data_IF_486541375676
#
_entry.id   IF_486541375676
#
_cell.length_a   1.000
_cell.length_b   1.000
_cell.length_c   1.000
_cell.angle_alpha   90.00
_cell.angle_beta   90.00
_cell.angle_gamma   90.00
#
_symmetry.space_group_name_H-M   'P 1'
#
loop_
_entity.id
_entity.type
_entity.pdbx_description
1 polymer ?
#
# COMPACT_ATOMS: atom_id res chain seq x y z
N UNK A 1 -7.89 -17.37 6.19
CA UNK A 1 -6.23 -17.31 6.68
C UNK A 1 -5.74 -17.02 5.53
N UNK A 2 -5.24 -16.65 4.70
CA UNK A 2 -4.76 -17.59 3.54
C UNK A 2 -4.70 -18.74 2.74
N UNK A 3 -5.73 -18.76 1.99
CA UNK A 3 -5.85 -20.18 1.82
C UNK A 3 -5.73 -20.33 -0.08
N UNK A 4 -5.37 -21.20 -0.14
CA UNK A 4 -4.74 -21.59 -1.82
C UNK A 4 -5.43 -23.35 -2.05
N UNK A 5 -5.54 -23.18 -3.18
CA UNK A 5 -5.81 -24.51 -4.05
C UNK A 5 -5.52 -25.07 -5.10
N UNK A 6 -4.89 -25.70 -5.75
CA UNK A 6 -4.53 -26.19 -7.00
C UNK A 6 -5.31 -26.99 -7.51
N UNK A 7 -5.44 -26.92 -8.89
CA UNK A 7 -6.73 -27.33 -9.63
C UNK A 7 -6.83 -27.46 -11.19
N UNK A 8 -7.65 -28.13 -11.64
CA UNK A 8 -7.43 -27.35 -13.28
C UNK A 8 -8.30 -26.09 -13.18
N UNK A 9 -8.42 -24.65 -14.40
CA UNK A 9 -8.69 -23.79 -14.37
C UNK A 9 -8.78 -23.46 -16.14
N UNK A 10 -10.16 -23.17 -16.76
CA UNK A 10 -10.25 -22.83 -18.24
C UNK A 10 -9.18 -24.10 -19.02
N UNK A 11 -9.89 -25.75 -18.80
CA UNK A 11 -8.71 -26.89 -18.94
C UNK A 11 -7.58 -26.45 -18.94
N UNK A 12 -7.00 -25.59 -17.89
CA UNK A 12 -5.51 -25.78 -18.17
C UNK A 12 -5.08 -26.50 -16.76
N UNK A 13 -4.22 -27.64 -16.56
CA UNK A 13 -3.99 -28.10 -15.45
C UNK A 13 -3.10 -27.66 -14.40
N UNK A 14 -2.80 -28.11 -13.32
CA UNK A 14 -1.37 -27.38 -12.18
C UNK A 14 -1.60 -25.89 -12.07
N UNK A 15 -3.07 -25.05 -11.69
CA UNK A 15 -3.00 -23.92 -11.67
C UNK A 15 -3.13 -23.70 -10.41
N UNK A 16 -2.18 -22.81 -9.64
CA UNK A 16 -2.52 -22.17 -8.28
C UNK A 16 -3.57 -21.13 -8.29
N UNK A 17 -4.98 -21.34 -7.26
CA UNK A 17 -5.69 -20.02 -7.23
C UNK A 17 -5.35 -19.57 -5.49
N UNK A 18 -5.05 -18.58 -5.40
CA UNK A 18 -5.29 -18.43 -3.78
C UNK A 18 -6.21 -17.22 -3.68
N UNK A 19 -6.97 -17.38 -2.43
CA UNK A 19 -7.53 -16.00 -2.22
C UNK A 19 -6.77 -14.99 -1.07
N UNK A 20 -6.01 -13.97 -2.55
CA UNK A 20 -5.08 -13.14 -2.21
C UNK A 20 -5.05 -12.02 -3.16
N UNK A 21 -4.68 -10.93 -2.80
CA UNK A 21 -4.82 -9.72 -3.86
C UNK A 21 -4.46 -8.37 -3.16
N UNK A 22 -3.72 -7.44 -3.98
CA UNK A 22 -3.50 -6.37 -3.49
C UNK A 22 -4.16 -5.17 -4.02
N UNK A 23 -5.55 -5.39 -3.62
CA UNK A 23 -6.53 -4.19 -3.67
C UNK A 23 -8.03 -3.79 -2.90
N UNK A 24 -7.64 -4.70 -2.02
CA UNK A 24 -8.26 -4.71 -0.29
C UNK A 24 -9.84 -5.54 -0.96
N UNK A 25 -10.13 -5.63 -2.27
CA UNK A 25 -11.64 -6.51 -2.41
C UNK A 25 -11.10 -7.68 -2.26
N UNK A 26 -12.14 -8.25 -2.10
CA UNK A 26 -12.36 -10.45 -2.35
C UNK A 26 -11.69 -10.17 -3.94
N UNK A 27 -11.21 -11.41 -3.92
CA UNK A 27 -10.79 -11.60 -5.43
C UNK A 27 -9.66 -13.01 -5.36
N UNK A 28 -9.14 -13.23 -6.20
CA UNK A 28 -8.11 -14.09 -6.05
C UNK A 28 -6.57 -13.86 -7.35
N UNK A 29 -5.38 -14.47 -6.67
CA UNK A 29 -4.58 -14.70 -7.70
C UNK A 29 -4.25 -15.73 -8.53
N UNK A 30 -4.21 -16.23 -9.74
CA UNK A 30 -3.89 -17.56 -10.65
C UNK A 30 -2.51 -17.44 -10.98
N UNK A 31 -2.13 -18.57 -10.74
CA UNK A 31 -0.65 -18.75 -10.69
C UNK A 31 -0.47 -20.08 -12.04
N UNK A 32 0.08 -20.04 -13.28
CA UNK A 32 0.00 -21.13 -13.63
C UNK A 32 1.38 -21.00 -14.36
N UNK A 33 1.83 -22.38 -15.36
CA UNK A 33 3.04 -22.16 -16.53
C UNK A 33 2.60 -21.75 -17.66
N UNK A 34 3.36 -20.81 -18.14
CA UNK A 34 2.61 -20.16 -19.72
C UNK A 34 3.46 -21.03 -20.63
N UNK A 35 2.70 -22.08 -20.82
CA UNK A 35 2.60 -23.17 -21.94
C UNK A 35 2.09 -23.64 -22.86
N UNK A 36 1.88 -23.63 -23.65
CA UNK A 36 0.70 -23.46 -25.13
C UNK A 36 0.06 -22.79 -25.14
N UNK A 37 0.51 -21.36 -24.61
CA UNK A 37 -0.38 -20.26 -24.88
C UNK A 37 -1.67 -20.13 -23.49
N UNK A 38 -1.40 -20.96 -22.11
CA UNK A 38 -2.09 -21.01 -21.21
C UNK A 38 -2.17 -19.57 -20.47
N UNK A 39 -1.58 -18.04 -20.64
CA UNK A 39 -1.91 -17.20 -20.27
C UNK A 39 -3.57 -16.68 -21.59
N UNK A 40 -3.18 -16.70 -22.76
CA UNK A 40 -4.53 -16.27 -23.65
C UNK A 40 -5.30 -17.17 -23.27
N UNK A 41 -5.48 -18.46 -23.28
CA UNK A 41 -6.74 -19.06 -22.77
C UNK A 41 -7.32 -19.04 -21.54
N UNK A 42 -6.50 -18.85 -20.44
CA UNK A 42 -7.20 -18.39 -18.96
C UNK A 42 -7.68 -17.17 -19.02
N UNK A 43 -7.21 -15.90 -19.78
CA UNK A 43 -7.38 -14.59 -19.52
C UNK A 43 -8.84 -14.55 -20.67
N UNK A 44 -8.79 -15.16 -21.56
CA UNK A 44 -9.90 -15.07 -22.65
C UNK A 44 -11.25 -15.79 -21.94
N UNK A 45 -11.22 -16.77 -21.17
CA UNK A 45 -11.96 -17.72 -20.57
C UNK A 45 -12.36 -16.80 -19.09
N UNK A 46 -11.79 -16.05 -18.68
CA UNK A 46 -12.49 -15.30 -17.38
C UNK A 46 -12.47 -14.02 -17.96
N UNK A 47 -12.55 -13.46 -18.92
CA UNK A 47 -13.39 -12.16 -19.98
C UNK A 47 -14.66 -12.66 -20.01
N UNK A 48 -14.81 -13.86 -20.59
CA UNK A 48 -15.78 -14.59 -21.28
C UNK A 48 -16.63 -14.63 -20.32
N UNK A 49 -16.39 -15.80 -19.06
CA UNK A 49 -17.06 -15.76 -18.00
C UNK A 49 -17.81 -14.92 -16.92
N UNK A 50 -16.83 -13.45 -17.16
CA UNK A 50 -17.30 -12.60 -16.37
C UNK A 50 -18.17 -11.15 -17.59
N UNK A 51 -18.56 -11.69 -18.79
CA UNK A 51 -19.15 -10.71 -19.37
C UNK A 51 -20.19 -9.95 -19.14
N UNK A 52 -21.32 -10.93 -19.09
CA UNK A 52 -22.15 -10.78 -18.21
C UNK A 52 -22.32 -9.44 -17.02
N UNK A 53 -21.34 -9.68 -16.39
CA UNK A 53 -21.09 -9.08 -14.84
C UNK A 53 -20.22 -7.55 -15.22
N UNK A 54 -19.89 -7.72 -16.55
CA UNK A 54 -19.18 -6.03 -17.22
C UNK A 54 -17.80 -6.33 -16.67
N UNK A 55 -17.11 -7.34 -16.73
CA UNK A 55 -16.02 -7.16 -16.09
C UNK A 55 -14.73 -6.92 -17.37
N UNK A 56 -13.98 -6.40 -16.68
CA UNK A 56 -13.19 -5.38 -17.44
C UNK A 56 -11.55 -5.39 -16.85
N UNK A 57 -10.17 -5.12 -17.93
CA UNK A 57 -9.14 -5.29 -17.58
C UNK A 57 -8.80 -3.95 -17.00
N UNK A 58 -7.90 -3.91 -16.18
CA UNK A 58 -7.27 -2.86 -15.35
C UNK A 58 -6.04 -2.34 -15.36
N UNK A 59 -5.70 -1.01 -15.32
CA UNK A 59 -4.14 -1.40 -15.42
C UNK A 59 -3.55 -1.09 -14.39
N UNK A 60 -2.35 -0.50 -14.44
CA UNK A 60 -1.51 0.07 -12.86
C UNK A 60 -1.92 1.09 -12.66
N UNK A 61 -2.25 1.92 -12.64
CA UNK A 61 -2.80 3.08 -12.24
C UNK A 61 -4.04 2.83 -11.12
N UNK A 62 -4.91 2.46 -11.74
CA UNK A 62 -6.04 1.75 -10.81
C UNK A 62 -5.66 0.86 -9.62
N UNK A 63 -4.78 0.11 -9.97
CA UNK A 63 -3.92 -0.71 -9.03
C UNK A 63 -3.58 0.09 -7.69
N UNK A 64 -2.64 0.98 -8.28
CA UNK A 64 -1.72 2.00 -7.21
C UNK A 64 -3.14 2.98 -6.70
N UNK A 65 -4.05 3.56 -6.87
CA UNK A 65 -5.17 3.82 -6.66
C UNK A 65 -5.81 2.78 -5.03
N UNK A 66 -6.31 1.85 -6.07
CA UNK A 66 -6.84 0.68 -4.62
C UNK A 66 -5.92 0.29 -3.71
N UNK A 67 -5.00 -0.05 -3.94
CA UNK A 67 -4.04 -0.02 -2.89
C UNK A 67 -3.71 0.29 -1.83
N UNK A 68 -3.47 1.85 -2.08
CA UNK A 68 -3.16 2.96 -1.34
C UNK A 68 -4.37 3.52 -0.15
N UNK A 69 -5.69 3.12 -1.13
CA UNK A 69 -7.05 3.38 -0.23
C UNK A 69 -7.13 2.13 1.15
N UNK A 70 -6.34 0.99 0.58
CA UNK A 70 -5.95 0.14 1.94
C UNK A 70 -4.78 0.07 2.45
N UNK A 71 -3.83 1.21 2.09
CA UNK A 71 -2.78 1.64 2.93
C UNK A 71 -1.38 0.68 2.87
N UNK A 72 -1.90 -0.53 1.84
CA UNK A 72 -0.65 -1.47 1.66
C UNK A 72 0.49 -0.65 1.24
N UNK A 73 1.48 -1.04 1.71
CA UNK A 73 2.70 -0.83 1.52
C UNK A 73 3.45 -1.35 -0.21
N UNK A 74 3.60 -0.72 -1.04
CA UNK A 74 4.80 -0.82 -2.27
C UNK A 74 6.49 -0.36 -1.68
N UNK A 75 7.15 -1.16 -2.49
CA UNK A 75 8.02 -1.66 -2.15
C UNK A 75 8.73 -0.84 -2.88
N UNK A 76 9.97 0.07 -2.97
CA UNK A 76 10.32 1.41 -3.42
C UNK A 76 9.85 2.49 -3.27
N UNK A 77 8.72 2.74 -2.34
CA UNK A 77 8.00 3.87 -2.49
C UNK A 77 7.98 4.49 -0.86
N UNK A 78 7.04 3.36 -0.56
CA UNK A 78 6.79 2.81 1.22
C UNK A 78 7.17 2.46 1.91
N UNK A 79 8.07 1.32 1.49
CA UNK A 79 9.13 0.66 2.31
C UNK A 79 10.57 0.78 1.48
N UNK A 80 11.56 0.43 2.00
CA UNK A 80 12.90 0.10 1.23
C UNK A 80 13.81 -0.52 2.38
N UNK A 81 15.17 -0.18 1.71
CA UNK A 81 16.30 -0.75 2.72
C UNK A 81 16.98 -0.25 3.44
N UNK A 82 16.15 1.20 3.61
CA UNK A 82 16.25 2.00 4.14
C UNK A 82 15.33 2.51 5.89
N UNK A 83 13.62 1.68 5.36
CA UNK A 83 13.20 1.46 6.19
C UNK A 83 13.08 0.14 7.27
N UNK A 84 12.50 0.36 8.56
CA UNK A 84 11.95 -0.70 9.24
C UNK A 84 10.57 -1.07 9.04
N UNK A 85 10.41 -2.73 9.44
CA UNK A 85 8.96 -3.20 9.35
C UNK A 85 8.21 -2.34 10.52
N UNK A 86 8.87 -2.41 11.89
CA UNK A 86 8.26 -1.21 12.74
C UNK A 86 7.69 -0.54 12.40
N UNK A 87 8.72 0.87 11.99
CA UNK A 87 8.27 2.59 11.52
C UNK A 87 7.11 2.21 10.44
N UNK A 88 6.97 1.26 9.55
CA UNK A 88 5.89 1.06 8.84
C UNK A 88 4.76 0.32 9.29
N UNK A 89 4.60 0.26 10.57
CA UNK A 89 3.58 0.07 11.05
C UNK A 89 3.15 -1.59 10.53
N UNK A 90 4.08 -2.67 10.38
CA UNK A 90 4.13 -3.86 9.93
C UNK A 90 4.30 -4.66 11.26
N UNK A 91 4.81 -4.39 12.25
CA UNK A 91 4.97 -5.22 13.12
C UNK A 91 4.19 -5.87 13.77
N UNK A 92 3.00 -6.05 13.24
CA UNK A 92 1.83 -7.58 13.45
C UNK A 92 2.86 -8.71 12.36
N UNK A 93 3.19 -8.73 11.52
CA UNK A 93 3.94 -9.49 10.95
C UNK A 93 5.28 -9.65 10.75
N UNK A 94 5.77 -8.96 12.03
CA UNK A 94 7.33 -9.16 11.97
C UNK A 94 7.09 -9.87 13.71
N UNK A 95 7.69 -11.40 13.78
CA UNK A 95 7.58 -12.17 14.48
C UNK A 95 8.65 -12.68 15.39
N UNK A 96 8.85 -12.04 16.37
CA UNK A 96 10.15 -12.36 17.27
C UNK A 96 10.26 -13.66 17.92
N UNK A 97 9.56 -14.42 17.81
CA UNK A 97 9.32 -15.68 17.87
C UNK A 97 10.23 -17.13 17.58
N UNK A 98 10.88 -16.44 16.60
CA UNK A 98 12.01 -17.07 15.61
C UNK A 98 13.54 -16.67 15.44
N UNK A 99 14.30 -17.26 15.13
CA UNK A 99 15.72 -16.29 13.93
C UNK A 99 15.30 -16.25 12.75
N UNK A 100 15.59 -14.48 12.47
CA UNK A 100 15.84 -14.07 11.38
C UNK A 100 16.93 -13.02 11.10
N UNK A 101 17.44 -12.92 10.01
CA UNK A 101 18.00 -11.61 9.36
C UNK A 101 17.58 -10.08 10.28
N UNK A 102 18.39 -9.85 11.05
CA UNK A 102 18.15 -8.49 11.53
C UNK A 102 17.66 -8.41 12.45
N UNK A 103 17.42 -9.92 13.02
CA UNK A 103 16.42 -9.44 14.42
C UNK A 103 17.02 -8.87 15.60
N UNK A 104 18.20 -8.84 15.75
CA UNK A 104 18.25 -7.65 17.28
C UNK A 104 18.40 -6.54 17.23
N UNK A 105 18.92 -6.03 15.82
CA UNK A 105 18.41 -4.52 15.38
C UNK A 105 16.91 -4.19 15.80
N UNK A 106 15.93 -5.30 14.90
CA UNK A 106 14.63 -5.03 15.08
C UNK A 106 13.94 -5.15 16.64
N UNK A 107 14.56 -5.76 17.13
CA UNK A 107 14.30 -6.55 19.01
C UNK A 107 15.10 -4.52 19.60
N UNK A 108 15.89 -4.10 19.56
CA UNK A 108 16.33 -3.24 19.77
C UNK A 108 15.76 -1.56 19.63
N UNK A 109 15.13 -1.85 18.01
CA UNK A 109 14.12 -0.91 17.86
C UNK A 109 12.86 -0.79 18.57
N UNK A 110 12.53 -1.76 18.81
CA UNK A 110 11.13 -2.22 19.80
C UNK A 110 10.83 -1.86 20.91
N UNK A 111 12.40 -1.71 21.52
CA UNK A 111 12.40 -1.73 22.86
C UNK A 111 13.19 0.03 23.21
N UNK A 112 13.79 0.58 22.32
CA UNK A 112 13.78 1.68 22.07
C UNK A 112 13.07 2.12 21.60
N UNK A 113 12.23 2.36 20.58
CA UNK A 113 11.23 2.90 19.91
C UNK A 113 11.76 3.82 18.69
N UNK A 114 10.38 3.61 17.86
CA UNK A 114 10.60 3.99 16.68
C UNK A 114 10.87 5.79 16.85
N UNK A 115 11.55 7.17 16.12
CA UNK A 115 11.60 7.89 15.71
C UNK A 115 10.88 8.58 14.81
N UNK A 116 10.61 7.75 13.52
CA UNK A 116 9.72 8.27 12.59
C UNK A 116 8.59 7.18 12.46
N UNK A 117 7.77 7.56 11.70
CA UNK A 117 6.50 6.43 11.49
C UNK A 117 5.77 6.66 10.50
N UNK A 118 5.25 5.15 9.22
CA UNK A 118 4.12 5.77 8.26
C UNK A 118 3.18 6.29 8.72
N UNK A 119 2.52 7.08 8.43
CA UNK A 119 1.10 7.32 8.57
C UNK A 119 0.38 7.65 6.98
N UNK A 120 -0.65 7.59 7.23
CA UNK A 120 -2.09 7.51 6.34
C UNK A 120 -1.83 9.46 6.98
N UNK A 121 -2.49 9.75 5.50
CA UNK A 121 -2.80 11.46 5.43
C UNK A 121 -3.81 11.79 4.18
N UNK A 122 -5.18 12.39 4.83
CA UNK A 122 -5.77 13.56 3.66
C UNK A 122 -5.33 14.69 3.98
N UNK A 123 -5.78 15.13 2.39
CA UNK A 123 -5.55 16.67 2.03
C UNK A 123 -6.32 17.50 2.33
N UNK A 124 -6.25 18.64 2.80
CA UNK A 124 -7.33 19.48 3.60
C UNK A 124 -7.61 20.49 2.38
N UNK A 125 -6.43 21.06 1.84
CA UNK A 125 -6.01 22.10 0.77
C UNK A 125 -6.31 21.17 -0.09
N UNK A 126 -6.50 22.14 -1.67
CA UNK A 126 -6.66 21.34 -2.91
C UNK A 126 -5.55 21.29 -3.20
N UNK A 127 -5.10 19.80 -3.36
CA UNK A 127 -3.52 19.37 -3.62
C UNK A 127 -3.36 18.15 -4.05
N UNK A 128 -2.60 17.46 -4.66
CA UNK A 128 -2.09 16.00 -4.62
C UNK A 128 -1.12 16.08 -4.38
N UNK A 129 -0.88 15.04 -3.31
CA UNK A 129 0.30 15.09 -3.02
C UNK A 129 1.34 13.72 -3.79
N UNK A 130 2.67 13.93 -3.42
CA UNK A 130 3.50 12.77 -5.00
C UNK A 130 4.69 12.64 -4.09
N UNK A 131 4.85 11.24 -4.19
CA UNK A 131 6.02 10.33 -3.97
C UNK A 131 7.62 12.07 -3.87
N UNK A 132 8.17 11.59 -2.61
CA UNK A 132 9.03 12.26 -2.58
C UNK A 132 8.88 14.32 -1.77
N UNK A 133 7.78 14.39 -1.68
CA UNK A 133 6.90 15.51 -1.10
C UNK A 133 7.55 15.86 -0.08
N UNK A 134 8.10 17.06 0.44
CA UNK A 134 8.69 17.06 2.51
C UNK A 134 7.25 17.39 2.92
N UNK A 135 7.22 16.91 3.71
CA UNK A 135 6.33 17.03 5.14
C UNK A 135 6.78 17.56 6.24
N UNK A 136 5.56 19.21 6.24
CA UNK A 136 6.69 20.33 7.36
C UNK A 136 5.56 20.19 8.44
N UNK A 137 6.06 20.67 9.27
CA UNK A 137 5.02 21.54 10.58
C UNK A 137 4.44 22.64 9.79
N UNK A 138 3.69 23.30 11.01
CA UNK A 138 3.15 24.65 10.73
C UNK A 138 4.00 25.73 10.86
N UNK A 139 5.67 25.86 11.21
CA UNK A 139 6.52 26.49 11.45
C UNK A 139 7.79 26.21 10.18
N UNK A 140 7.25 25.44 9.68
CA UNK A 140 7.97 25.13 8.37
C UNK A 140 8.85 24.31 8.37
N UNK A 141 9.27 23.66 9.30
CA UNK A 141 10.13 22.63 9.53
C UNK A 141 10.17 21.20 8.98
N UNK A 142 10.82 20.88 8.58
CA UNK A 142 11.22 19.22 8.36
C UNK A 142 10.86 18.49 9.16
N UNK A 143 9.67 17.18 9.22
CA UNK A 143 9.23 16.36 9.90
C UNK A 143 9.19 15.21 9.20
N UNK A 144 8.73 15.23 7.61
CA UNK A 144 9.11 13.91 6.96
C UNK A 144 8.84 14.13 5.90
N UNK A 145 8.30 12.52 4.49
CA UNK A 145 8.39 13.22 3.10
C UNK A 145 7.16 12.13 2.84
N UNK A 146 6.10 12.26 1.90
CA UNK A 146 5.62 11.45 1.14
C UNK A 146 6.28 10.21 0.51
N UNK A 147 5.55 9.06 0.73
CA UNK A 147 6.00 7.83 0.02
C UNK A 147 5.28 7.58 -1.15
N UNK A 148 3.75 7.71 -0.95
CA UNK A 148 2.75 7.57 -1.64
C UNK A 148 1.73 8.79 -2.05
N UNK A 149 1.00 9.07 -3.18
CA UNK A 149 -0.07 10.22 -2.87
C UNK A 149 -0.78 9.92 -4.15
N UNK A 150 -2.16 9.93 -4.20
CA UNK A 150 -3.14 9.99 -5.46
C UNK A 150 -4.59 10.86 -4.95
N UNK A 151 -4.97 11.12 -5.75
CA UNK A 151 -6.85 10.93 -5.88
C UNK A 151 -7.13 9.71 -5.89
N UNK A 152 -8.21 9.33 -4.74
CA UNK A 152 -8.50 8.12 -4.35
C UNK A 152 -9.90 8.81 -5.39
N UNK A 153 -10.89 7.65 -6.34
CA UNK A 153 -11.81 7.43 -6.97
C UNK A 153 -12.82 7.02 -6.14
N UNK A 154 -12.60 6.53 -5.19
CA UNK A 154 -13.44 5.25 -4.78
C UNK A 154 -13.98 6.39 -3.47
N UNK A 155 -13.16 7.45 -2.45
CA UNK A 155 -13.31 8.24 -1.87
C UNK A 155 -13.62 9.56 -2.05
N UNK A 156 -13.54 10.23 -3.02
CA UNK A 156 -13.38 11.55 -3.57
C UNK A 156 -12.47 12.32 -3.09
N UNK A 157 -11.27 11.94 -2.44
CA UNK A 157 -10.32 12.58 -1.36
C UNK A 157 -8.54 12.64 -2.36
N UNK A 158 -8.08 13.30 -2.18
CA UNK A 158 -6.47 13.18 -2.49
C UNK A 158 -6.15 12.84 -0.75
N UNK A 159 -5.55 11.48 -0.91
CA UNK A 159 -4.91 10.96 -0.30
C UNK A 159 -3.51 10.86 -0.26
N UNK A 160 -2.62 10.35 1.36
CA UNK A 160 -1.63 9.61 0.42
C UNK A 160 -1.05 9.13 2.17
N UNK A 161 0.72 8.47 1.83
CA UNK A 161 1.44 8.07 2.72
C UNK A 161 2.18 8.69 2.61
N UNK A 162 3.09 8.62 4.30
CA UNK A 162 3.94 9.05 4.23
C UNK A 162 5.02 8.64 5.97
N UNK A 163 6.16 8.87 5.83
CA UNK A 163 6.89 8.89 7.14
C UNK A 163 6.73 10.51 7.77
N UNK A 164 6.94 10.41 9.12
CA UNK A 164 6.40 11.92 9.44
C UNK A 164 7.40 11.23 10.88
N UNK A 165 7.78 12.43 11.60
CA UNK A 165 8.50 12.19 13.08
C UNK A 165 7.28 11.25 13.81
N UNK A 166 7.54 10.43 14.97
CA UNK A 166 6.63 10.49 16.04
C UNK A 166 5.91 11.70 16.56
N UNK A 167 6.40 12.41 16.92
CA UNK A 167 5.99 13.27 17.36
C UNK A 167 4.14 14.03 16.64
N UNK A 168 4.22 13.88 15.56
CA UNK A 168 3.03 14.26 14.54
C UNK A 168 2.60 12.78 13.73
N UNK A 169 2.56 11.84 14.62
CA UNK A 169 2.05 10.41 13.90
C UNK A 169 0.35 10.12 14.77
N UNK A 170 0.12 10.44 15.66
CA UNK A 170 -0.91 10.54 15.89
C UNK A 170 -2.33 11.25 14.88
N UNK A 171 -3.42 10.39 14.29
CA UNK A 171 -4.54 10.45 14.01
C UNK A 171 -5.10 12.09 14.65
N UNK A 172 -5.72 13.29 13.57
CA UNK A 172 -5.85 14.63 13.55
C UNK A 172 -4.89 15.44 13.31
N UNK A 173 -3.54 15.09 13.70
CA UNK A 173 -2.45 15.81 13.49
C UNK A 173 -2.32 16.93 12.77
N UNK A 174 -2.20 18.11 12.25
CA UNK A 174 -1.92 18.79 11.50
C UNK A 174 -1.00 18.64 10.84
N UNK A 175 -0.54 18.52 9.20
CA UNK A 175 0.87 18.01 8.39
C UNK A 175 0.86 19.06 7.62
N UNK A 176 1.92 19.66 6.87
CA UNK A 176 1.64 20.44 5.76
C UNK A 176 2.50 19.49 4.44
N UNK A 177 1.81 19.04 3.54
CA UNK A 177 2.90 18.71 2.28
C UNK A 177 3.61 19.96 1.25
N UNK A 178 4.53 20.22 1.18
CA UNK A 178 5.24 21.25 0.50
C UNK A 178 5.47 20.69 -1.21
N UNK A 179 4.08 21.16 -1.83
CA UNK A 179 3.75 21.36 -3.37
C UNK A 179 4.44 22.60 -3.97
N UNK A 180 5.48 22.36 -4.22
CA UNK A 180 6.46 23.62 -4.85
C UNK A 180 6.39 24.61 -3.94
N UNK A 181 6.25 25.84 -4.46
CA UNK A 181 6.59 26.99 -2.83
C UNK A 181 5.37 26.85 -2.18
N UNK A 182 4.46 26.58 -1.57
CA UNK A 182 3.34 26.14 -0.94
C UNK A 182 3.04 24.95 0.10
N UNK A 183 3.03 25.43 1.03
CA UNK A 183 2.56 24.59 1.98
C UNK A 183 0.84 24.24 1.86
N UNK A 184 0.73 22.76 1.79
CA UNK A 184 -0.69 22.42 1.57
C UNK A 184 -1.16 21.57 2.94
N UNK A 185 -2.01 21.89 3.67
CA UNK A 185 -2.63 21.55 4.77
C UNK A 185 -3.02 19.94 4.48
N UNK A 186 -2.63 19.18 5.43
CA UNK A 186 -3.30 17.55 5.35
C UNK A 186 -3.32 17.37 6.60
N UNK A 187 -4.53 16.15 7.05
CA UNK A 187 -4.54 15.88 8.13
C UNK A 187 -3.69 14.11 8.79
N UNK A 188 -3.57 13.85 9.30
CA UNK A 188 -3.16 12.61 9.49
C UNK A 188 -4.40 11.40 10.32
N UNK A 189 -4.65 10.40 9.53
CA UNK A 189 -5.73 9.48 9.26
C UNK A 189 -5.66 8.45 10.05
N UNK A 190 -6.35 7.29 10.02
CA UNK A 190 -6.20 5.88 9.94
C UNK A 190 -6.11 5.41 8.85
N UNK A 191 -5.16 4.38 8.45
CA UNK A 191 -5.19 3.47 7.15
C UNK A 191 -6.17 2.06 7.77
N UNK A 192 -6.50 1.41 7.00
CA UNK A 192 -7.22 1.65 5.65
C UNK A 192 -7.91 3.03 5.52
N UNK A 193 -8.25 3.67 4.24
CA UNK A 193 -8.97 4.58 4.13
C UNK A 193 -10.43 4.48 3.49
N UNK A 194 -10.40 2.99 3.16
CA UNK A 194 -11.70 2.49 2.56
C UNK A 194 -12.00 1.05 3.17
#
# INVERSE_FOLDING_TARGET
YYTFTKGVFAGVENVLVSATGYTGAGGVEIYFEDKGDNAEKIWSAIFEAGAAQGIKPIGLGARDTLRLEMGYCLYGNDIDDTTSPLEAGLGWITKFTKEFTAREILEKQKTDGITRKLVGFEMVDRGISRHGYEIKDEGGADIGYVTSGTQSPSLGKAIGIGYVSTAFSATDSRIFIKVRDKLLEAKVTKMPFA
#
